data_IF_094034697673
#
_entry.id   IF_094034697673
#
_cell.length_a   1.000
_cell.length_b   1.000
_cell.length_c   1.000
_cell.angle_alpha   90.00
_cell.angle_beta   90.00
_cell.angle_gamma   90.00
#
_symmetry.space_group_name_H-M   'P 1'
#
loop_
_entity.id
_entity.type
_entity.pdbx_description
1 polymer ?
#
# COMPACT_ATOMS: atom_id res chain seq x y z
N UNK A 1 16.24 -10.79 -3.11
CA UNK A 1 15.32 -11.01 -2.15
C UNK A 1 13.96 -10.47 -3.30
N UNK A 2 13.18 -10.59 -2.67
CA UNK A 2 11.82 -10.32 -3.09
C UNK A 2 11.22 -9.89 -1.64
N UNK A 3 11.15 -7.47 -2.08
CA UNK A 3 10.63 -7.26 -1.62
C UNK A 3 9.35 -6.66 -1.86
N UNK A 4 8.27 -6.67 -0.62
CA UNK A 4 7.23 -5.78 -0.45
C UNK A 4 7.18 -4.85 0.09
N UNK A 5 6.77 -3.48 0.07
CA UNK A 5 6.47 -2.01 0.62
C UNK A 5 5.13 -1.94 1.20
N UNK A 6 4.83 -1.65 2.52
CA UNK A 6 3.42 -1.43 2.58
C UNK A 6 3.03 0.05 3.00
N UNK A 7 4.54 1.15 2.86
CA UNK A 7 4.26 2.63 2.77
C UNK A 7 5.34 2.89 1.87
N UNK A 8 4.76 4.38 1.80
CA UNK A 8 5.62 5.46 0.65
C UNK A 8 6.66 5.54 1.27
N UNK A 9 7.17 5.86 2.36
CA UNK A 9 8.38 6.47 2.53
C UNK A 9 9.31 5.24 2.86
N UNK A 10 9.16 3.61 3.08
CA UNK A 10 10.08 2.53 2.83
C UNK A 10 10.33 2.64 1.25
N UNK A 11 9.37 2.74 0.30
CA UNK A 11 9.80 2.07 -1.12
C UNK A 11 10.69 3.31 -1.19
N UNK A 12 10.44 4.63 -1.03
CA UNK A 12 11.30 5.92 -1.67
C UNK A 12 13.01 5.31 -0.95
N UNK A 13 12.50 4.89 0.16
CA UNK A 13 14.03 4.30 1.04
C UNK A 13 14.67 3.21 0.69
N UNK A 14 14.19 2.51 -0.03
CA UNK A 14 14.33 0.87 -1.28
C UNK A 14 14.91 1.45 -2.38
N UNK A 15 14.45 2.47 -2.96
CA UNK A 15 15.12 3.02 -4.15
C UNK A 15 16.52 3.63 -3.91
N UNK A 16 16.36 4.36 -2.83
CA UNK A 16 17.66 5.58 -2.63
C UNK A 16 18.63 4.38 -2.05
N UNK A 17 18.64 3.32 -1.55
CA UNK A 17 19.30 1.91 -1.89
C UNK A 17 19.93 1.18 -2.90
N UNK A 18 19.25 1.60 -3.55
CA UNK A 18 19.61 1.26 -5.27
C UNK A 18 18.98 -0.27 -5.57
N UNK A 19 18.13 -0.69 -4.29
CA UNK A 19 17.58 -1.79 -4.68
C UNK A 19 15.67 -2.15 -5.26
N UNK A 20 15.21 -1.13 -6.12
CA UNK A 20 14.40 -0.81 -7.02
C UNK A 20 14.13 -2.12 -7.33
N UNK A 21 15.01 -2.67 -8.56
CA UNK A 21 14.91 -4.31 -9.29
C UNK A 21 14.25 -5.33 -8.16
N UNK A 22 14.49 -5.59 -7.25
CA UNK A 22 14.29 -6.06 -5.44
C UNK A 22 12.98 -5.88 -5.38
N UNK A 23 12.25 -4.52 -5.33
CA UNK A 23 10.71 -3.97 -5.11
C UNK A 23 9.98 -4.53 -6.26
N UNK A 24 9.01 -5.68 -5.69
CA UNK A 24 8.06 -6.49 -6.50
C UNK A 24 6.63 -5.54 -6.00
N UNK A 25 6.48 -5.38 -4.81
CA UNK A 25 5.38 -4.43 -4.36
C UNK A 25 5.24 -3.54 -3.76
N UNK A 26 4.07 -2.33 -4.17
CA UNK A 26 4.10 -1.05 -3.37
C UNK A 26 2.74 -0.66 -3.25
N UNK A 27 2.32 0.45 -2.14
CA UNK A 27 1.01 0.87 -1.79
C UNK A 27 0.55 1.73 -3.28
N UNK A 28 -0.75 1.97 -3.50
CA UNK A 28 -1.22 2.85 -4.23
C UNK A 28 -0.53 4.30 -4.23
N UNK A 29 -0.26 4.64 -3.06
CA UNK A 29 0.20 5.92 -2.87
C UNK A 29 1.64 6.35 -3.21
N UNK A 30 2.39 5.15 -3.60
CA UNK A 30 3.92 5.24 -4.06
C UNK A 30 3.54 6.21 -5.30
N UNK A 31 4.19 7.53 -4.88
CA UNK A 31 4.72 7.78 -6.47
C UNK A 31 5.65 8.95 -6.89
N UNK A 32 6.42 8.86 -5.81
CA UNK A 32 8.24 8.66 -5.32
C UNK A 32 8.89 7.48 -5.62
N UNK A 33 10.21 7.58 -6.16
CA UNK A 33 10.67 8.33 -7.61
C UNK A 33 9.94 7.77 -8.37
N UNK A 34 9.38 8.76 -9.94
CA UNK A 34 8.18 8.48 -10.75
C UNK A 34 8.11 6.66 -11.29
N UNK A 35 9.08 6.04 -10.94
CA UNK A 35 9.41 4.96 -11.49
C UNK A 35 9.07 3.68 -10.25
N UNK A 36 8.22 4.22 -9.24
CA UNK A 36 7.66 3.55 -8.53
C UNK A 36 6.31 3.24 -8.93
N UNK A 37 5.48 4.24 -9.25
CA UNK A 37 4.34 3.97 -10.02
C UNK A 37 3.91 2.94 -11.33
N UNK A 38 4.93 2.09 -11.32
CA UNK A 38 5.43 1.24 -12.55
C UNK A 38 5.24 -0.23 -11.86
N UNK A 39 5.03 -0.43 -10.32
CA UNK A 39 5.20 -1.52 -9.93
C UNK A 39 3.65 -1.58 -9.51
N UNK A 40 3.69 -3.13 -9.31
CA UNK A 40 2.21 -3.44 -8.92
C UNK A 40 1.77 -3.17 -7.35
N UNK A 41 0.94 -2.77 -6.92
CA UNK A 41 -0.23 -2.17 -5.85
C UNK A 41 0.01 -3.88 -5.24
N UNK A 42 0.27 -3.82 -4.05
CA UNK A 42 0.03 -4.78 -3.02
C UNK A 42 -0.84 -4.10 -1.54
N UNK A 43 -0.63 -3.17 -2.05
CA UNK A 43 -1.86 -2.25 -0.96
C UNK A 43 -2.74 -1.55 -1.32
N UNK A 44 -4.10 -1.29 -1.57
CA UNK A 44 -4.90 -0.71 -1.95
C UNK A 44 -5.80 0.09 -0.77
N UNK A 45 -6.14 1.22 -1.43
CA UNK A 45 -7.51 1.57 -0.19
C UNK A 45 -8.87 1.28 -1.30
N UNK A 46 -9.40 1.04 -0.22
CA UNK A 46 -10.85 1.08 -0.31
C UNK A 46 -11.71 2.25 -1.08
N UNK A 47 -10.91 3.22 -1.96
CA UNK A 47 -11.90 4.16 -2.34
C UNK A 47 -11.03 4.42 -4.01
N UNK A 48 -10.13 2.95 -4.08
CA UNK A 48 -9.01 3.13 -5.29
C UNK A 48 -10.32 2.88 -6.38
N UNK A 49 -10.04 3.75 -7.43
CA UNK A 49 -11.15 4.02 -8.78
C UNK A 49 -12.22 4.46 -8.38
N UNK A 50 -12.30 4.72 -7.70
CA UNK A 50 -13.97 6.03 -7.32
C UNK A 50 -13.74 7.30 -6.77
N UNK A 51 -14.56 8.06 -6.73
CA UNK A 51 -14.36 9.65 -6.36
C UNK A 51 -15.26 10.02 -5.26
N UNK A 52 -15.22 9.18 -3.92
CA UNK A 52 -16.26 9.52 -3.27
C UNK A 52 -16.57 11.07 -2.49
N UNK A 53 -17.78 11.25 -2.36
CA UNK A 53 -18.00 12.42 -1.82
C UNK A 53 -17.32 12.70 -0.50
N UNK A 54 -17.26 13.73 0.54
CA UNK A 54 -16.37 13.53 2.03
C UNK A 54 -18.36 12.66 2.77
N UNK A 55 -18.95 12.85 2.77
CA UNK A 55 -20.24 12.20 3.42
C UNK A 55 -20.16 10.83 2.37
N UNK A 56 -19.56 10.47 1.59
CA UNK A 56 -19.58 8.85 1.73
C UNK A 56 -18.07 8.11 1.99
N UNK A 57 -17.52 9.01 1.80
CA UNK A 57 -16.03 9.26 2.83
C UNK A 57 -16.07 8.64 4.02
N UNK A 58 -16.83 9.49 5.11
CA UNK A 58 -16.75 9.10 6.37
C UNK A 58 -17.95 8.02 6.38
N UNK A 59 -18.90 7.94 5.66
CA UNK A 59 -19.85 7.07 5.85
C UNK A 59 -19.05 5.40 5.66
N UNK A 60 -18.36 4.94 4.78
CA UNK A 60 -17.68 4.10 4.44
C UNK A 60 -16.56 3.97 5.73
N UNK A 61 -16.00 5.02 6.46
CA UNK A 61 -14.78 4.73 7.14
C UNK A 61 -15.26 4.22 8.59
N UNK A 62 -16.88 4.98 8.84
CA UNK A 62 -17.39 4.21 10.16
C UNK A 62 -18.09 3.34 9.84
N UNK A 63 -18.42 2.68 9.21
CA UNK A 63 -19.17 1.17 8.61
C UNK A 63 -17.86 0.62 8.34
N UNK A 64 -16.95 0.52 8.53
CA UNK A 64 -15.63 -0.21 8.55
C UNK A 64 -14.95 -0.60 10.03
N UNK A 65 -14.59 0.57 10.47
CA UNK A 65 -14.67 0.76 12.33
C UNK A 65 -15.56 0.15 12.99
N UNK A 66 -16.66 -0.05 12.79
CA UNK A 66 -17.06 -0.52 13.19
C UNK A 66 -17.58 -2.49 13.52
N UNK A 67 -16.93 -2.30 12.30
CA UNK A 67 -16.47 -4.17 11.56
C UNK A 67 -15.31 -4.67 12.25
N UNK A 68 -14.52 -3.49 12.29
CA UNK A 68 -12.82 -3.69 13.24
C UNK A 68 -12.21 -3.81 11.61
N UNK A 69 -12.53 -3.21 10.78
CA UNK A 69 -11.97 -3.37 9.35
C UNK A 69 -10.90 -1.70 9.01
N UNK A 70 -9.65 -1.94 8.51
CA UNK A 70 -9.30 -0.58 7.64
C UNK A 70 -9.49 -0.21 6.48
N UNK A 71 -9.39 0.61 5.90
CA UNK A 71 -9.30 1.59 5.30
C UNK A 71 -8.73 1.11 3.95
N UNK A 72 -7.47 0.11 4.30
CA UNK A 72 -6.27 -0.26 3.64
C UNK A 72 -7.10 -1.55 3.24
N UNK A 73 -6.91 -2.39 2.32
CA UNK A 73 -7.04 -3.85 1.89
C UNK A 73 -5.37 -4.35 0.95
N UNK A 74 -5.18 -5.71 1.50
CA UNK A 74 -4.03 -6.33 0.76
C UNK A 74 -4.35 -6.95 -0.50
N UNK A 75 -3.95 -6.58 -1.51
CA UNK A 75 -3.80 -7.54 -2.91
C UNK A 75 -3.23 -8.84 -2.87
N UNK A 76 -4.43 -10.07 -2.43
CA UNK A 76 -3.36 -10.81 -2.19
C UNK A 76 -3.08 -11.78 -3.14
N UNK A 77 -3.59 -11.58 -4.51
CA UNK A 77 -2.84 -12.19 -5.67
C UNK A 77 -1.72 -11.53 -6.01
N UNK A 78 -1.86 -10.00 -5.51
CA UNK A 78 -0.20 -9.40 -6.37
C UNK A 78 0.93 -9.90 -5.02
N UNK A 79 0.42 -10.08 -3.90
CA UNK A 79 1.27 -10.32 -2.48
C UNK A 79 1.96 -11.59 -3.12
N UNK A 80 0.65 -12.49 -3.03
CA UNK A 80 1.24 -14.35 -3.76
C UNK A 80 1.70 -14.17 -5.17
N UNK A 81 2.11 -13.74 -5.83
CA UNK A 81 2.34 -13.61 -7.50
C UNK A 81 3.84 -12.87 -6.93
N UNK A 82 3.95 -11.91 -5.82
CA UNK A 82 5.18 -11.57 -5.94
C UNK A 82 6.24 -11.92 -4.66
N UNK A 83 5.49 -13.46 -4.60
CA UNK A 83 6.87 -13.93 -3.23
C UNK A 83 7.65 -13.35 -2.87
N UNK A 84 6.72 -12.73 -1.48
CA UNK A 84 8.19 -11.79 -0.71
C UNK A 84 9.20 -12.57 -0.12
N UNK A 85 10.28 -12.17 0.27
CA UNK A 85 10.98 -12.81 1.28
C UNK A 85 11.29 -11.67 2.86
N UNK A 86 10.95 -10.01 2.04
CA UNK A 86 11.13 -9.37 3.02
C UNK A 86 9.71 -8.34 2.62
N UNK A 87 8.67 -8.09 3.90
CA UNK A 87 7.78 -7.17 4.18
C UNK A 87 8.18 -5.86 4.71
N UNK A 88 8.21 -4.88 4.34
CA UNK A 88 8.13 -3.41 5.02
C UNK A 88 6.93 -2.89 5.45
N UNK A 89 6.94 -3.04 6.51
CA UNK A 89 5.95 -2.18 6.98
C UNK A 89 5.57 -1.07 8.24
N UNK A 90 4.77 -0.27 8.71
CA UNK A 90 5.07 0.28 9.92
C UNK A 90 3.90 0.34 10.82
N UNK A 91 3.68 0.04 12.21
CA UNK A 91 2.77 -0.17 13.46
C UNK A 91 2.15 1.25 13.01
N UNK A 92 0.77 1.63 12.93
CA UNK A 92 0.19 2.83 13.27
C UNK A 92 0.40 3.32 14.71
N UNK A 93 0.77 4.53 14.37
CA UNK A 93 0.99 5.26 15.92
C UNK A 93 -0.29 5.40 16.55
N UNK A 94 -0.84 5.06 17.81
CA UNK A 94 -1.97 5.52 18.28
C UNK A 94 -1.73 7.19 18.98
N UNK A 95 -2.62 8.01 18.06
CA UNK A 95 -2.60 9.50 17.95
C UNK A 95 -3.87 9.95 18.52
#
# INVERSE_FOLDING_TARGET
MNICSFLPSATEIVYELGLQDQLLGVTHECDYPREATNKPWVVRSVFDGTEPTSGEINRVISERLEQGLGIYEIDETVLRAANPDLLITQAICEV
#
